data_IF_891123093541
#
_entry.id   IF_891123093541
#
_cell.length_a   1.000
_cell.length_b   1.000
_cell.length_c   1.000
_cell.angle_alpha   90.00
_cell.angle_beta   90.00
_cell.angle_gamma   90.00
#
_symmetry.space_group_name_H-M   'P 1'
#
loop_
_entity.id
_entity.type
_entity.pdbx_description
1 polymer ?
#
# COMPACT_ATOMS: atom_id res chain seq x y z
N UNK A 1 37.82 -20.89 17.12
CA UNK A 1 37.02 -20.50 15.62
C UNK A 1 38.40 -20.50 14.68
N UNK A 2 37.77 -21.65 13.74
CA UNK A 2 38.24 -21.57 12.05
C UNK A 2 37.85 -20.12 11.24
N UNK A 3 38.61 -20.27 9.60
CA UNK A 3 38.30 -19.03 8.88
C UNK A 3 37.07 -19.29 9.22
N UNK A 4 36.37 -20.49 8.44
CA UNK A 4 35.17 -21.27 8.13
C UNK A 4 34.39 -20.09 9.10
N UNK A 5 34.77 -20.48 10.78
CA UNK A 5 33.30 -20.03 11.65
C UNK A 5 32.98 -18.94 11.74
N UNK A 6 34.64 -18.17 11.39
CA UNK A 6 34.37 -16.39 11.85
C UNK A 6 33.33 -16.02 10.12
N UNK A 7 33.81 -16.46 9.32
CA UNK A 7 32.67 -16.73 7.49
C UNK A 7 31.31 -16.82 8.07
N UNK A 8 30.58 -18.06 8.80
CA UNK A 8 29.50 -18.21 8.77
C UNK A 8 28.98 -17.13 10.50
N UNK A 9 29.84 -16.98 11.57
CA UNK A 9 29.67 -15.84 12.08
C UNK A 9 28.91 -14.64 11.65
N UNK A 10 30.00 -14.02 10.46
CA UNK A 10 29.34 -12.68 9.90
C UNK A 10 28.30 -13.20 8.85
N UNK A 11 28.22 -13.70 8.42
CA UNK A 11 27.07 -14.43 7.67
C UNK A 11 25.40 -14.38 8.65
N UNK A 12 25.64 -14.85 10.09
CA UNK A 12 24.93 -14.68 10.88
C UNK A 12 24.37 -13.72 11.64
N UNK A 13 25.16 -12.44 11.20
CA UNK A 13 25.19 -11.28 11.77
C UNK A 13 24.23 -10.94 11.32
N UNK A 14 23.98 -10.80 9.41
CA UNK A 14 23.47 -10.21 8.84
C UNK A 14 21.76 -9.82 9.21
N UNK A 15 21.16 -10.95 8.80
CA UNK A 15 19.90 -11.09 8.87
C UNK A 15 19.42 -10.67 10.25
N UNK A 16 20.24 -10.89 11.10
CA UNK A 16 19.91 -10.39 12.40
C UNK A 16 19.85 -8.52 12.80
N UNK A 17 21.14 -8.14 12.24
CA UNK A 17 20.85 -6.23 11.88
C UNK A 17 19.63 -6.02 11.10
N UNK A 18 19.44 -6.71 10.33
CA UNK A 18 18.36 -6.24 9.14
C UNK A 18 16.72 -6.38 9.58
N UNK A 19 16.95 -7.21 10.74
CA UNK A 19 15.92 -7.87 11.64
C UNK A 19 15.77 -6.79 12.80
N UNK A 20 16.49 -6.48 13.24
CA UNK A 20 16.77 -5.17 14.24
C UNK A 20 16.62 -3.56 14.55
N UNK A 21 17.39 -3.25 13.47
CA UNK A 21 17.95 -1.91 12.58
C UNK A 21 16.50 -1.39 12.63
N UNK A 22 15.19 -1.56 11.84
CA UNK A 22 13.67 -1.24 11.51
C UNK A 22 12.97 -0.69 13.42
N UNK A 23 13.36 -1.69 14.28
CA UNK A 23 13.17 -1.58 15.67
C UNK A 23 12.81 -0.34 16.38
N UNK A 24 14.16 0.34 15.95
CA UNK A 24 14.63 1.39 16.05
C UNK A 24 13.82 2.79 15.81
N UNK A 25 13.68 3.60 16.59
CA UNK A 25 12.90 4.61 16.11
C UNK A 25 13.48 5.67 15.55
N UNK A 26 14.03 5.21 14.06
CA UNK A 26 14.76 6.19 13.14
C UNK A 26 13.86 5.78 11.71
N UNK A 27 13.28 7.14 11.27
CA UNK A 27 12.77 7.13 9.97
C UNK A 27 13.54 7.27 9.00
N UNK A 28 14.45 7.30 8.75
CA UNK A 28 15.67 7.70 7.75
C UNK A 28 15.39 5.97 6.88
N UNK A 29 15.52 6.31 5.56
CA UNK A 29 15.60 5.13 4.77
C UNK A 29 16.67 4.37 4.97
N UNK A 30 17.57 4.37 5.60
CA UNK A 30 18.54 3.37 5.44
C UNK A 30 18.30 2.26 6.36
N UNK A 31 17.68 2.80 7.40
CA UNK A 31 16.80 1.54 8.57
C UNK A 31 15.44 1.48 7.64
N UNK A 32 14.98 1.79 7.32
CA UNK A 32 13.50 1.74 6.75
C UNK A 32 13.59 0.54 5.55
N UNK A 33 14.07 0.36 4.87
CA UNK A 33 14.71 -0.37 3.75
C UNK A 33 14.25 -1.51 4.30
N UNK A 34 14.63 -2.60 5.21
CA UNK A 34 14.34 -3.50 6.25
C UNK A 34 13.15 -3.89 6.49
N UNK A 35 12.18 -2.82 6.43
CA UNK A 35 10.73 -3.21 6.34
C UNK A 35 10.23 -4.03 5.39
N UNK A 36 10.62 -3.82 4.52
CA UNK A 36 10.46 -4.28 3.33
C UNK A 36 10.43 -5.87 2.89
N UNK A 37 11.47 -6.32 3.02
CA UNK A 37 12.01 -7.79 2.36
C UNK A 37 12.00 -8.94 3.23
N UNK A 38 10.54 -8.59 4.08
CA UNK A 38 10.39 -9.36 5.66
C UNK A 38 10.44 -11.27 5.25
N UNK A 39 10.05 -11.90 3.77
CA UNK A 39 10.23 -12.83 3.62
C UNK A 39 11.61 -13.30 3.05
N UNK A 40 12.39 -12.78 2.61
CA UNK A 40 13.82 -12.72 1.77
C UNK A 40 14.38 -12.53 3.73
N UNK A 41 14.38 -11.41 4.26
CA UNK A 41 15.45 -11.79 5.92
C UNK A 41 14.90 -13.19 6.48
N UNK A 42 13.89 -13.60 6.58
CA UNK A 42 13.27 -15.06 7.05
C UNK A 42 13.85 -16.26 6.21
N UNK A 43 13.82 -16.21 4.77
CA UNK A 43 14.62 -17.02 4.26
C UNK A 43 16.17 -17.07 4.16
N UNK A 44 16.89 -15.87 4.16
CA UNK A 44 18.10 -15.88 4.58
C UNK A 44 18.81 -16.29 5.89
N UNK A 45 17.44 -16.12 7.18
CA UNK A 45 17.67 -16.69 8.03
C UNK A 45 17.76 -18.00 8.60
N UNK A 46 16.92 -18.72 7.45
CA UNK A 46 16.61 -20.19 7.40
C UNK A 46 18.04 -20.67 6.71
N UNK A 47 18.54 -20.31 5.58
CA UNK A 47 19.84 -20.61 4.78
C UNK A 47 21.04 -20.41 5.77
N UNK A 48 21.23 -19.06 6.38
CA UNK A 48 22.03 -19.08 7.46
C UNK A 48 22.32 -20.19 8.88
N UNK A 49 21.23 -20.70 8.85
CA UNK A 49 21.03 -21.89 10.41
C UNK A 49 21.66 -23.04 9.49
N UNK A 50 21.02 -23.31 8.07
CA UNK A 50 21.19 -24.13 7.68
C UNK A 50 22.89 -24.50 7.17
N UNK A 51 23.49 -23.55 6.58
CA UNK A 51 24.81 -23.77 6.31
C UNK A 51 25.51 -23.57 7.97
N UNK A 52 25.13 -22.92 9.10
CA UNK A 52 25.74 -23.02 10.11
C UNK A 52 25.82 -24.65 10.49
N UNK A 53 24.49 -25.48 10.52
CA UNK A 53 24.41 -27.01 10.57
C UNK A 53 25.40 -27.90 9.48
N UNK A 54 25.93 -27.70 8.41
CA UNK A 54 26.53 -28.58 7.46
C UNK A 54 27.72 -28.10 7.59
N UNK A 55 28.67 -26.68 7.21
CA UNK A 55 29.55 -26.05 7.29
C UNK A 55 30.56 -25.76 8.80
N UNK A 56 29.57 -25.60 9.60
CA UNK A 56 30.82 -25.16 11.36
C UNK A 56 31.67 -26.55 11.60
N UNK A 57 32.90 -26.24 11.77
CA UNK A 57 33.80 -27.06 12.49
C UNK A 57 34.00 -27.28 13.83
N UNK A 58 34.07 -26.63 14.56
CA UNK A 58 33.77 -26.23 15.86
C UNK A 58 31.94 -25.78 16.75
N UNK A 59 31.92 -26.71 17.58
CA UNK A 59 30.58 -26.53 18.58
C UNK A 59 30.45 -25.56 19.40
N UNK A 60 30.92 -24.58 18.87
CA UNK A 60 31.20 -23.12 19.87
C UNK A 60 30.01 -22.40 20.13
N UNK A 61 30.07 -22.16 21.50
CA UNK A 61 28.31 -21.81 21.65
C UNK A 61 28.22 -20.35 21.40
N UNK A 62 29.01 -19.53 20.94
CA UNK A 62 28.78 -18.15 20.20
C UNK A 62 27.86 -18.46 18.61
N UNK A 63 28.35 -19.33 17.90
CA UNK A 63 27.53 -19.89 16.82
C UNK A 63 26.08 -20.49 17.13
N UNK A 64 26.42 -21.00 18.16
CA UNK A 64 25.24 -21.57 18.30
C UNK A 64 23.53 -21.04 19.29
N UNK A 65 24.31 -19.47 20.02
CA UNK A 65 23.75 -18.63 20.18
C UNK A 65 22.91 -17.41 18.66
N UNK A 66 24.24 -17.55 18.00
CA UNK A 66 23.48 -16.95 16.64
C UNK A 66 22.92 -17.44 16.29
N UNK A 67 22.68 -18.61 15.44
CA UNK A 67 22.06 -19.71 15.29
C UNK A 67 20.38 -19.56 15.85
N UNK A 68 20.37 -19.55 17.19
CA UNK A 68 19.37 -19.28 17.66
C UNK A 68 18.41 -18.19 17.74
N UNK A 69 19.52 -17.10 17.48
CA UNK A 69 19.21 -15.79 17.49
C UNK A 69 18.29 -15.29 15.82
N UNK A 70 18.93 -16.11 15.24
CA UNK A 70 18.54 -16.68 13.64
C UNK A 70 17.36 -16.96 13.42
N UNK A 71 17.06 -17.94 14.26
CA UNK A 71 15.74 -18.87 14.41
C UNK A 71 14.49 -17.69 14.54
N UNK A 72 14.74 -17.14 16.18
CA UNK A 72 14.19 -15.80 16.92
C UNK A 72 13.24 -14.73 15.65
N UNK A 73 14.82 -14.51 14.76
CA UNK A 73 14.25 -13.44 13.87
C UNK A 73 13.49 -13.66 12.65
N UNK A 74 14.03 -15.01 12.43
CA UNK A 74 12.73 -15.93 11.29
C UNK A 74 11.58 -15.76 11.25
N UNK A 75 11.12 -16.46 12.91
CA UNK A 75 10.11 -16.08 13.29
C UNK A 75 9.42 -15.31 13.46
N UNK A 76 9.99 -13.99 14.24
CA UNK A 76 9.86 -12.73 13.89
C UNK A 76 9.03 -11.88 12.87
N UNK A 77 9.95 -12.10 11.66
CA UNK A 77 9.63 -11.66 10.27
C UNK A 77 8.73 -12.91 9.43
N UNK A 78 8.27 -13.63 9.78
CA UNK A 78 7.17 -14.58 9.58
C UNK A 78 5.91 -14.24 10.19
N UNK A 79 5.95 -13.49 11.56
CA UNK A 79 4.82 -13.17 12.37
C UNK A 79 4.15 -11.73 11.80
N UNK A 80 5.38 -10.80 11.43
CA UNK A 80 5.16 -9.75 11.00
C UNK A 80 4.01 -9.89 9.56
N UNK A 81 4.12 -10.62 8.96
CA UNK A 81 3.70 -10.61 7.88
C UNK A 81 2.99 -11.82 7.93
N UNK A 82 2.39 -12.62 8.66
CA UNK A 82 1.48 -14.15 8.61
C UNK A 82 -0.08 -13.07 8.42
N UNK A 83 -1.03 -12.56 8.86
CA UNK A 83 -1.78 -11.71 8.62
C UNK A 83 -1.89 -11.74 7.45
N UNK A 84 -0.75 -11.35 6.15
CA UNK A 84 -1.07 -11.26 4.84
C UNK A 84 -0.85 -13.28 4.18
N UNK A 85 -1.42 -13.85 4.98
CA UNK A 85 -1.03 -14.96 4.73
C UNK A 85 -2.87 -15.85 4.65
N UNK A 86 -3.30 -17.18 3.36
CA UNK A 86 -4.86 -17.48 3.93
C UNK A 86 -4.51 -18.02 5.49
N UNK A 87 -4.01 -18.43 5.59
CA UNK A 87 -3.83 -19.16 7.14
C UNK A 87 -4.41 -17.96 8.31
N UNK A 88 -4.32 -16.81 8.51
CA UNK A 88 -4.73 -15.51 8.95
C UNK A 88 -6.65 -15.69 8.79
N UNK A 89 -7.02 -14.92 10.03
CA UNK A 89 -8.44 -14.71 9.74
C UNK A 89 -8.89 -13.58 8.66
N UNK A 90 -9.67 -13.78 7.89
CA UNK A 90 -10.04 -12.82 6.96
C UNK A 90 -10.54 -11.28 7.64
N UNK A 91 -9.95 -10.27 7.61
CA UNK A 91 -11.13 -9.26 8.57
C UNK A 91 -12.02 -8.93 7.63
N UNK A 92 -12.07 -8.77 6.15
CA UNK A 92 -13.30 -8.30 5.28
C UNK A 92 -13.62 -9.67 4.87
N UNK A 93 -15.26 -9.36 5.14
CA UNK A 93 -16.11 -10.61 4.40
C UNK A 93 -15.97 -10.71 3.13
N UNK A 94 -16.20 -11.87 2.33
CA UNK A 94 -16.50 -12.07 1.33
C UNK A 94 -17.95 -12.04 0.21
N UNK A 95 -18.20 -11.54 -0.42
CA UNK A 95 -19.66 -11.20 -0.73
C UNK A 95 -19.37 -12.09 -2.21
N UNK A 96 -20.82 -13.10 -1.98
CA UNK A 96 -20.89 -14.21 -2.91
C UNK A 96 -22.20 -14.14 -4.14
N UNK A 97 -22.96 -12.60 -3.81
CA UNK A 97 -23.86 -12.53 -4.57
C UNK A 97 -23.05 -11.92 -6.19
N UNK A 98 -24.15 -11.40 -7.00
CA UNK A 98 -23.90 -11.09 -8.08
C UNK A 98 -23.84 -9.97 -8.19
N UNK A 99 -23.23 -8.67 -9.33
CA UNK A 99 -22.90 -7.79 -9.19
C UNK A 99 -24.25 -7.06 -9.53
N UNK A 100 -24.46 -6.22 -8.36
CA UNK A 100 -25.73 -5.34 -8.71
C UNK A 100 -25.11 -3.66 -8.74
N UNK A 101 -26.35 -2.65 -8.35
CA UNK A 101 -26.30 -1.19 -8.26
C UNK A 101 -25.32 -0.61 -7.37
N UNK A 102 -25.31 -1.69 -6.19
CA UNK A 102 -24.65 -0.95 -5.15
C UNK A 102 -23.03 -1.71 -5.51
N UNK A 103 -22.74 -2.36 -6.24
CA UNK A 103 -21.31 -2.82 -6.71
C UNK A 103 -20.17 -1.29 -7.50
N UNK A 104 -19.14 -1.33 -6.70
CA UNK A 104 -18.40 -0.60 -6.99
C UNK A 104 -16.88 -1.32 -7.74
N UNK A 105 -16.03 -1.44 -8.41
CA UNK A 105 -14.40 -1.93 -9.35
C UNK A 105 -13.71 -0.92 -9.72
N UNK A 106 -12.15 -0.65 -9.38
CA UNK A 106 -11.52 -0.25 -9.41
C UNK A 106 -10.27 -0.40 -10.06
N UNK A 107 -9.71 0.11 -10.86
CA UNK A 107 -8.28 -0.20 -11.17
C UNK A 107 -7.20 0.99 -10.90
N UNK A 108 -6.51 0.65 -10.14
CA UNK A 108 -5.17 1.71 -9.93
C UNK A 108 -4.05 1.18 -10.59
N UNK A 109 -2.95 1.82 -11.11
CA UNK A 109 -1.57 1.47 -11.83
C UNK A 109 -1.08 3.08 -11.45
N UNK A 110 0.17 2.35 -10.61
CA UNK A 110 1.53 3.33 -10.60
C UNK A 110 2.28 2.65 -12.66
N UNK A 111 1.86 4.00 -13.30
CA UNK A 111 2.50 3.60 -14.51
C UNK A 111 3.81 3.45 -15.00
N UNK A 112 4.84 4.09 -14.24
CA UNK A 112 6.18 4.87 -14.21
C UNK A 112 6.14 6.06 -15.66
N UNK A 113 6.43 7.25 -14.95
CA UNK A 113 6.47 8.01 -15.85
C UNK A 113 6.92 7.69 -17.70
N UNK A 114 8.06 7.25 -17.17
CA UNK A 114 9.25 7.01 -18.55
C UNK A 114 8.26 5.80 -19.65
N UNK A 115 7.21 5.44 -18.57
CA UNK A 115 6.58 4.16 -19.72
C UNK A 115 5.78 4.56 -21.23
N UNK A 116 6.16 3.34 -21.72
CA UNK A 116 5.45 4.12 -23.18
C UNK A 116 4.51 3.04 -24.02
N UNK A 117 3.71 2.22 -22.89
CA UNK A 117 3.15 1.21 -22.84
C UNK A 117 1.59 1.42 -22.54
N UNK A 118 1.47 2.74 -23.08
CA UNK A 118 -0.18 2.34 -22.87
C UNK A 118 -1.21 1.85 -23.01
N UNK A 119 -1.34 0.88 -24.87
CA UNK A 119 -1.53 -0.21 -24.95
C UNK A 119 -2.03 -0.94 -23.76
N UNK A 120 -1.11 -1.64 -23.26
CA UNK A 120 -1.38 -3.01 -22.09
C UNK A 120 -2.20 -2.09 -21.23
N UNK A 121 -2.22 -1.17 -20.58
CA UNK A 121 -3.10 -0.47 -19.51
C UNK A 121 -4.47 -0.38 -19.96
N UNK A 122 -4.53 0.20 -21.83
CA UNK A 122 -6.10 0.17 -22.06
C UNK A 122 -6.43 -0.66 -22.33
N UNK A 123 -5.86 -1.85 -22.26
CA UNK A 123 -6.36 -3.69 -22.89
C UNK A 123 -6.68 -4.02 -21.51
N UNK A 124 -6.01 -3.65 -20.25
CA UNK A 124 -6.60 -3.73 -19.27
C UNK A 124 -8.15 -3.32 -18.36
N UNK A 125 -7.58 -1.99 -18.92
CA UNK A 125 -9.25 -1.12 -18.73
C UNK A 125 -10.45 -1.64 -19.54
N UNK A 126 -10.02 -2.03 -20.90
CA UNK A 126 -11.28 -2.88 -21.59
C UNK A 126 -11.74 -4.17 -21.72
N UNK A 127 -10.53 -5.12 -21.09
CA UNK A 127 -10.69 -6.93 -20.28
C UNK A 127 -11.75 -5.95 -18.70
N UNK A 128 -11.12 -5.47 -17.68
CA UNK A 128 -11.90 -5.48 -16.90
C UNK A 128 -13.00 -4.74 -16.72
N UNK A 129 -13.15 -3.75 -17.44
CA UNK A 129 -14.44 -2.39 -17.15
C UNK A 129 -14.52 -2.18 -15.59
N UNK A 130 -13.53 -1.56 -15.23
CA UNK A 130 -13.74 -1.05 -13.89
C UNK A 130 -15.20 0.18 -13.69
N UNK A 131 -15.18 0.75 -12.72
CA UNK A 131 -16.38 1.81 -12.48
C UNK A 131 -15.52 3.33 -12.68
N UNK A 132 -14.00 3.03 -12.11
CA UNK A 132 -12.68 4.02 -11.72
C UNK A 132 -11.61 3.63 -11.69
N UNK A 133 -11.04 3.81 -12.63
CA UNK A 133 -9.72 4.12 -13.20
C UNK A 133 -8.89 4.86 -12.27
N UNK A 134 -7.85 5.07 -12.01
CA UNK A 134 -6.50 5.69 -11.56
C UNK A 134 -5.24 5.67 -11.73
N UNK A 135 -4.29 6.21 -12.43
CA UNK A 135 -2.90 6.40 -12.74
C UNK A 135 -2.34 7.42 -12.22
N UNK A 136 -0.99 6.59 -11.44
CA UNK A 136 -0.35 6.94 -11.30
C UNK A 136 1.15 7.06 -11.58
N UNK A 137 1.92 8.39 -11.38
CA UNK A 137 3.15 8.72 -12.04
C UNK A 137 3.05 9.25 -13.91
N UNK A 138 2.09 9.63 -14.07
CA UNK A 138 0.99 10.33 -14.91
C UNK A 138 1.73 11.93 -15.65
N UNK A 139 2.47 12.20 -16.68
CA UNK A 139 2.67 13.05 -17.40
C UNK A 139 1.65 13.47 -18.57
N UNK A 140 1.65 14.77 -19.46
CA UNK A 140 1.19 14.82 -20.92
C UNK A 140 0.81 13.72 -21.35
N UNK A 141 2.06 13.21 -21.95
CA UNK A 141 2.19 12.05 -22.83
C UNK A 141 0.96 11.07 -22.02
N UNK A 142 1.25 10.68 -21.34
CA UNK A 142 0.02 9.48 -20.62
C UNK A 142 -1.51 10.33 -20.68
N UNK A 143 -1.92 11.18 -20.52
CA UNK A 143 -2.80 12.01 -20.62
C UNK A 143 -3.15 12.14 -21.81
N UNK A 144 -2.94 12.47 -23.10
CA UNK A 144 -3.10 12.26 -24.30
C UNK A 144 -3.70 10.85 -24.79
N UNK A 145 -2.66 9.49 -24.30
CA UNK A 145 -2.89 8.33 -24.43
C UNK A 145 -4.41 8.01 -24.02
N UNK A 146 -4.53 8.55 -22.82
CA UNK A 146 -5.86 7.99 -21.83
C UNK A 146 -6.70 8.90 -22.65
N UNK A 147 -6.60 9.84 -23.38
CA UNK A 147 -7.91 10.39 -23.73
C UNK A 147 -8.85 9.59 -24.08
N UNK A 148 -8.72 8.50 -24.97
CA UNK A 148 -10.02 7.25 -25.29
C UNK A 148 -10.55 6.93 -24.00
N UNK A 149 -10.37 6.71 -22.86
CA UNK A 149 -11.26 6.20 -22.07
C UNK A 149 -12.37 7.48 -21.55
N UNK A 150 -11.91 8.49 -21.86
CA UNK A 150 -12.87 9.95 -21.86
C UNK A 150 -14.33 9.26 -23.03
N UNK A 151 -14.36 8.40 -23.64
CA UNK A 151 -15.45 8.41 -24.50
C UNK A 151 -16.68 7.29 -23.44
N UNK A 152 -16.30 6.33 -22.37
CA UNK A 152 -16.72 5.92 -21.73
C UNK A 152 -16.32 6.15 -20.45
N UNK A 153 -15.70 7.09 -19.89
CA UNK A 153 -15.47 7.50 -18.53
C UNK A 153 -15.64 9.10 -18.84
N UNK A 154 -16.70 9.44 -18.20
CA UNK A 154 -17.08 10.83 -18.25
C UNK A 154 -17.03 11.74 -17.35
N UNK A 155 -16.43 11.55 -16.16
CA UNK A 155 -15.43 11.98 -15.15
C UNK A 155 -14.71 12.03 -14.90
N UNK A 156 -13.65 12.90 -14.87
CA UNK A 156 -12.36 13.27 -15.20
C UNK A 156 -11.59 13.92 -14.14
N UNK A 157 -10.21 13.92 -13.47
CA UNK A 157 -9.67 15.06 -12.81
C UNK A 157 -8.55 14.50 -13.44
N UNK A 158 -7.57 15.42 -13.66
CA UNK A 158 -6.38 15.30 -14.32
C UNK A 158 -5.26 16.07 -13.99
N UNK A 159 -4.05 16.03 -13.22
CA UNK A 159 -3.41 16.64 -13.40
C UNK A 159 -1.80 15.66 -13.47
N UNK A 160 -1.34 16.05 -15.10
CA UNK A 160 -0.09 15.62 -15.53
C UNK A 160 0.90 16.47 -15.25
N UNK A 161 1.53 16.03 -14.59
CA UNK A 161 3.38 16.48 -14.26
C UNK A 161 4.22 15.11 -14.40
N UNK A 162 5.47 16.20 -14.66
CA UNK A 162 6.49 15.52 -14.98
C UNK A 162 7.64 15.87 -13.73
N UNK A 163 7.02 15.42 -12.71
CA UNK A 163 7.72 14.99 -11.53
C UNK A 163 7.61 14.18 -11.04
N UNK A 164 7.03 12.64 -11.15
CA UNK A 164 6.31 11.08 -11.09
C UNK A 164 5.12 11.58 -10.22
N UNK A 165 4.75 12.25 -9.77
CA UNK A 165 3.54 12.53 -8.84
C UNK A 165 2.29 13.07 -9.55
N UNK A 166 2.20 13.20 -10.77
CA UNK A 166 1.87 13.33 -11.64
C UNK A 166 0.04 12.36 -11.47
N UNK A 167 -1.26 12.42 -11.86
CA UNK A 167 -2.15 11.72 -11.51
C UNK A 167 -3.10 11.73 -12.23
N UNK A 168 -4.34 11.12 -13.02
CA UNK A 168 -5.07 11.33 -13.12
C UNK A 168 -6.31 9.66 -12.98
N UNK A 169 -7.76 10.32 -12.25
CA UNK A 169 -8.74 9.65 -12.09
C UNK A 169 -9.53 9.65 -13.56
N UNK A 170 -10.20 8.22 -13.70
CA UNK A 170 -10.94 8.41 -15.02
C UNK A 170 -12.24 7.65 -14.23
N UNK A 171 -13.53 8.03 -14.89
CA UNK A 171 -14.82 7.91 -13.57
C UNK A 171 -16.53 7.49 -14.71
N UNK A 172 -16.49 6.36 -14.45
CA UNK A 172 -18.45 6.11 -14.81
C UNK A 172 -19.21 6.66 -13.83
N UNK A 173 -18.80 6.87 -13.15
CA UNK A 173 -20.06 7.07 -11.65
C UNK A 173 -19.76 8.66 -11.88
N UNK A 174 -20.71 9.38 -11.71
CA UNK A 174 -21.04 10.76 -11.70
C UNK A 174 -20.18 10.89 -10.21
N UNK A 175 -18.91 11.99 -10.65
CA UNK A 175 -18.69 12.87 -9.26
C UNK A 175 -19.21 14.00 -9.30
N UNK A 176 -18.71 14.17 -7.59
CA UNK A 176 -19.09 15.69 -7.02
C UNK A 176 -17.60 16.17 -6.04
N UNK A 177 -17.69 17.61 -5.73
CA UNK A 177 -16.83 17.82 -4.13
C UNK A 177 -15.26 17.24 -4.62
N UNK A 178 -14.92 17.32 -5.65
CA UNK A 178 -13.65 17.56 -6.34
C UNK A 178 -12.56 18.57 -5.79
N UNK A 179 -11.76 17.75 -4.99
CA UNK A 179 -10.58 18.29 -4.20
C UNK A 179 -9.50 17.91 -5.08
N UNK A 180 -8.55 18.66 -5.05
CA UNK A 180 -6.90 18.02 -5.50
C UNK A 180 -6.25 19.02 -4.18
N UNK A 181 -5.75 18.27 -3.64
CA UNK A 181 -5.14 18.38 -2.05
C UNK A 181 -3.82 18.10 -2.36
N UNK A 182 -2.83 19.07 -1.46
CA UNK A 182 -1.10 18.99 -1.31
C UNK A 182 -1.56 19.51 0.14
N UNK A 183 -1.49 18.44 0.86
CA UNK A 183 -1.43 18.43 2.56
C UNK A 183 -0.13 18.02 2.78
N UNK A 184 1.00 17.73 2.46
CA UNK A 184 2.24 17.48 3.04
C UNK A 184 3.08 18.53 1.83
N UNK A 185 2.96 18.63 0.83
CA UNK A 185 4.26 19.13 -0.09
C UNK A 185 3.20 19.88 -1.18
N UNK A 186 3.67 20.94 -1.59
CA UNK A 186 2.93 21.44 -2.70
C UNK A 186 3.01 21.02 -3.88
N UNK A 187 3.90 20.21 -4.35
CA UNK A 187 4.08 19.56 -5.50
C UNK A 187 3.58 17.90 -5.69
N UNK A 188 3.27 17.96 -4.49
CA UNK A 188 2.89 16.11 -4.61
C UNK A 188 1.09 16.17 -4.13
N UNK A 189 0.29 16.07 -5.34
CA UNK A 189 -1.13 16.32 -5.20
C UNK A 189 -2.06 14.77 -4.47
N UNK A 190 -3.20 14.75 -3.88
CA UNK A 190 -3.65 13.73 -3.92
C UNK A 190 -5.36 14.23 -4.10
N UNK A 191 -6.19 13.06 -4.56
CA UNK A 191 -7.26 13.34 -4.87
C UNK A 191 -8.57 12.96 -4.27
N UNK A 192 -9.33 13.88 -3.34
CA UNK A 192 -10.65 13.31 -2.98
C UNK A 192 -11.99 14.17 -3.62
N UNK A 193 -12.31 12.86 -3.74
CA UNK A 193 -13.71 13.30 -4.51
C UNK A 193 -15.20 12.32 -3.76
N UNK A 194 -16.21 12.68 -4.20
CA UNK A 194 -17.65 12.13 -3.44
C UNK A 194 -18.18 11.19 -4.94
N UNK A 195 -18.31 9.61 -4.84
CA UNK A 195 -18.58 9.07 -5.77
C UNK A 195 -20.11 8.39 -6.20
N UNK A 196 -20.90 8.90 -6.89
CA UNK A 196 -22.43 8.37 -6.65
C UNK A 196 -22.60 6.79 -6.95
N UNK A 197 -23.06 5.47 -6.54
CA UNK A 197 -23.20 4.23 -6.99
C UNK A 197 -24.62 4.21 -7.56
N UNK A 198 -24.56 3.44 -8.84
CA UNK A 198 -26.03 3.16 -9.20
C UNK A 198 -27.26 3.50 -8.68
N UNK A 199 -26.70 2.88 -6.89
CA UNK A 199 -28.04 2.22 -6.25
C UNK A 199 -28.70 3.78 -5.83
N UNK A 200 -27.71 5.31 -5.89
CA UNK A 200 -27.95 6.62 -5.25
C UNK A 200 -27.29 6.71 -4.28
N UNK A 201 -26.60 5.80 -3.46
CA UNK A 201 -25.62 6.36 -2.23
C UNK A 201 -24.61 7.14 -3.03
N UNK A 202 -24.02 7.71 -1.95
CA UNK A 202 -22.67 8.67 -2.47
C UNK A 202 -21.24 7.95 -1.25
N UNK A 203 -19.84 7.86 -1.68
CA UNK A 203 -19.15 7.01 -0.99
C UNK A 203 -18.13 8.20 -1.63
N UNK A 204 -17.02 7.71 -0.37
CA UNK A 204 -15.88 8.89 -0.67
C UNK A 204 -14.75 8.22 -1.09
N UNK A 205 -14.06 8.70 -1.65
CA UNK A 205 -12.87 8.30 -2.78
C UNK A 205 -11.44 9.00 -2.42
N UNK A 206 -10.51 8.50 -1.96
CA UNK A 206 -9.28 9.13 -1.53
C UNK A 206 -8.15 8.39 -2.13
N UNK A 207 -7.67 9.08 -3.22
CA UNK A 207 -6.69 8.47 -4.31
C UNK A 207 -5.12 9.17 -3.91
N UNK A 208 -4.49 8.43 -3.21
CA UNK A 208 -3.03 8.87 -2.66
C UNK A 208 -1.70 8.10 -3.28
N UNK A 209 -0.74 8.76 -3.16
CA UNK A 209 0.70 8.89 -4.10
C UNK A 209 1.45 9.56 -3.24
N UNK A 210 1.78 9.34 -1.95
CA UNK A 210 3.16 9.64 -0.92
C UNK A 210 4.59 9.85 -1.67
N UNK A 211 5.67 10.44 -0.80
CA UNK A 211 6.63 10.32 -1.68
C UNK A 211 7.85 8.94 -0.90
N UNK A 212 7.74 8.29 -1.13
CA UNK A 212 8.61 7.20 -0.53
C UNK A 212 9.73 7.62 -0.16
N UNK A 213 10.35 7.01 0.85
CA UNK A 213 12.20 7.14 1.72
C UNK A 213 12.74 6.68 0.77
N UNK A 214 13.34 7.12 0.43
CA UNK A 214 14.50 6.61 -1.41
C UNK A 214 15.69 7.99 -0.91
N UNK A 215 16.96 7.60 -1.12
CA UNK A 215 17.85 8.40 -1.36
C UNK A 215 17.40 9.66 -2.52
N UNK A 216 16.67 9.34 -3.56
CA UNK A 216 16.60 10.30 -4.40
C UNK A 216 15.05 11.05 -4.18
N UNK A 217 14.82 10.70 -3.35
CA UNK A 217 13.08 11.41 -2.84
C UNK A 217 13.59 12.19 -1.78
N UNK A 218 12.78 11.01 -0.72
CA UNK A 218 13.47 11.71 0.99
C UNK A 218 14.00 10.38 2.01
N UNK A 219 14.57 11.57 1.88
CA UNK A 219 15.62 11.22 3.36
C UNK A 219 15.26 10.27 4.91
N UNK A 220 13.85 10.37 4.96
CA UNK A 220 12.78 9.60 5.55
C UNK A 220 11.27 9.67 5.34
N UNK A 221 10.57 9.12 5.97
CA UNK A 221 9.48 8.36 5.62
C UNK A 221 8.51 9.44 6.28
N UNK A 222 8.48 10.67 6.85
CA UNK A 222 7.74 11.65 7.89
C UNK A 222 7.03 12.34 6.65
N UNK A 223 6.95 12.76 5.59
CA UNK A 223 5.95 13.26 5.21
C UNK A 223 4.53 12.50 4.63
N UNK A 224 5.13 11.25 4.13
CA UNK A 224 4.30 10.02 4.03
C UNK A 224 3.74 9.78 5.04
N UNK A 225 4.03 9.10 5.98
CA UNK A 225 3.25 8.90 7.35
C UNK A 225 2.29 10.36 7.54
N UNK A 226 2.66 11.22 7.83
CA UNK A 226 1.35 12.27 8.16
C UNK A 226 0.55 12.50 7.01
N UNK A 227 1.05 12.14 5.74
CA UNK A 227 0.02 12.28 4.64
C UNK A 227 -1.21 11.09 5.20
N UNK A 228 -1.34 10.04 5.12
CA UNK A 228 -1.98 8.56 5.26
C UNK A 228 -2.74 9.16 6.45
N UNK A 229 -1.80 9.64 7.86
CA UNK A 229 -2.50 9.44 9.16
C UNK A 229 -3.81 10.83 9.48
N UNK A 230 -3.26 12.43 8.04
CA UNK A 230 -4.09 13.37 8.48
C UNK A 230 -5.53 12.63 7.34
N UNK A 231 -5.36 11.72 6.28
CA UNK A 231 -6.66 11.54 5.71
C UNK A 231 -7.65 10.24 6.85
N UNK A 232 -6.83 9.82 7.80
CA UNK A 232 -7.32 8.69 8.76
C UNK A 232 -8.07 9.69 9.76
N UNK A 233 -7.69 10.63 10.13
CA UNK A 233 -8.40 11.64 10.94
C UNK A 233 -9.20 12.58 10.07
N UNK A 234 -9.68 12.86 9.07
CA UNK A 234 -10.71 13.43 8.12
C UNK A 234 -11.93 12.10 7.90
N UNK A 235 -11.45 10.63 7.94
CA UNK A 235 -12.16 9.54 7.54
C UNK A 235 -13.25 9.75 9.09
N UNK A 236 -12.67 9.53 10.06
CA UNK A 236 -13.02 9.40 11.21
C UNK A 236 -14.31 11.02 11.60
N UNK A 237 -13.86 11.94 11.22
CA UNK A 237 -14.86 13.14 11.29
C UNK A 237 -16.34 12.70 10.69
N UNK A 238 -16.31 11.98 9.30
CA UNK A 238 -16.96 12.20 8.30
C UNK A 238 -18.19 10.94 8.41
N UNK A 239 -18.45 9.85 8.71
CA UNK A 239 -19.28 8.86 9.14
C UNK A 239 -19.61 8.70 7.46
N UNK A 240 -19.35 8.57 6.79
CA UNK A 240 -19.26 8.13 5.00
C UNK A 240 -18.79 6.65 4.61
N UNK A 241 -19.23 5.92 3.78
CA UNK A 241 -18.38 4.89 3.11
C UNK A 241 -17.81 5.52 2.39
N UNK A 242 -16.34 4.71 2.42
CA UNK A 242 -15.25 5.49 2.08
C UNK A 242 -14.31 4.32 1.29
N UNK A 243 -13.77 4.59 0.24
CA UNK A 243 -12.80 3.54 0.02
C UNK A 243 -10.88 4.66 -0.09
N UNK A 244 -9.78 4.33 -0.20
CA UNK A 244 -8.79 5.04 -0.20
C UNK A 244 -8.03 3.98 -0.91
N UNK A 245 -7.13 4.28 -2.03
CA UNK A 245 -6.39 3.88 -2.93
C UNK A 245 -5.57 4.04 -3.95
N UNK A 246 -4.42 3.46 -3.89
CA UNK A 246 -3.17 4.11 -4.88
C UNK A 246 -2.00 3.49 -4.61
N UNK A 247 -0.91 3.95 -4.72
CA UNK A 247 0.62 3.50 -4.52
C UNK A 247 1.16 4.27 -3.14
N UNK A 248 1.36 3.70 -2.16
CA UNK A 248 1.44 4.14 -0.78
C UNK A 248 2.95 4.48 0.06
N UNK A 249 3.61 3.65 -0.99
CA UNK A 249 5.26 3.91 -0.72
C UNK A 249 5.49 3.42 0.51
N UNK A 250 4.45 2.77 0.59
CA UNK A 250 5.06 1.48 2.30
C UNK A 250 4.11 0.32 2.08
N UNK A 251 4.90 -0.22 2.95
CA UNK A 251 4.53 -1.92 2.76
C UNK A 251 2.76 -2.69 3.92
N UNK A 252 2.40 -3.28 3.56
CA UNK A 252 1.38 -3.60 4.07
C UNK A 252 1.38 -3.42 5.73
N UNK A 253 1.85 -4.49 5.83
CA UNK A 253 2.80 -4.59 7.57
C UNK A 253 3.32 -3.48 8.03
N UNK A 254 3.74 -2.79 7.78
CA UNK A 254 4.01 -1.32 8.34
C UNK A 254 3.30 -0.97 9.36
N UNK A 255 4.34 -0.47 10.45
CA UNK A 255 3.85 0.36 11.63
C UNK A 255 2.59 1.21 11.34
N UNK A 256 2.95 2.37 10.38
CA UNK A 256 2.51 3.22 9.50
C UNK A 256 0.84 3.05 9.39
N UNK A 257 1.22 1.53 8.54
CA UNK A 257 -0.44 1.13 7.71
C UNK A 257 -0.97 0.61 8.75
N UNK A 258 -0.50 -0.09 9.95
CA UNK A 258 -1.03 -0.38 11.01
C UNK A 258 -2.17 0.95 11.41
N UNK A 259 -1.39 1.83 11.86
CA UNK A 259 -1.78 2.89 12.63
C UNK A 259 -2.79 3.44 11.39
N UNK A 260 -2.07 4.05 10.55
CA UNK A 260 -3.76 4.40 9.60
C UNK A 260 -5.04 3.38 9.81
N UNK A 261 -4.40 2.28 9.43
CA UNK A 261 -5.72 1.15 9.99
C UNK A 261 -6.58 1.71 11.47
N UNK A 262 -5.69 1.67 12.42
CA UNK A 262 -6.31 1.37 13.80
C UNK A 262 -7.34 3.30 13.98
N UNK A 263 -6.50 4.86 13.33
CA UNK A 263 -6.78 5.59 13.38
C UNK A 263 -8.15 6.13 12.56
N UNK A 264 -8.58 5.47 11.13
CA UNK A 264 -9.14 5.63 10.31
C UNK A 264 -10.36 4.60 10.28
N UNK A 265 -10.55 3.39 10.80
CA UNK A 265 -11.21 2.24 11.29
C UNK A 265 -11.42 1.55 9.92
N UNK A 266 -10.57 1.90 8.82
CA UNK A 266 -10.24 1.37 7.50
C UNK A 266 -9.92 -0.06 7.75
N UNK A 267 -10.75 -0.82 6.59
CA UNK A 267 -10.01 -2.50 6.57
C UNK A 267 -9.26 -2.89 5.23
N UNK A 268 -8.37 -3.63 5.83
CA UNK A 268 -7.58 -4.23 4.39
C UNK A 268 -7.85 -5.36 3.83
N UNK A 269 -8.87 -5.45 2.70
CA UNK A 269 -8.71 -6.80 1.96
C UNK A 269 -7.87 -7.89 1.73
N UNK A 270 -6.84 -7.24 1.69
CA UNK A 270 -5.46 -8.47 1.85
C UNK A 270 -5.50 -9.18 3.13
N UNK A 271 -5.86 -8.75 4.21
CA UNK A 271 -5.93 -9.62 4.99
C UNK A 271 -6.56 -11.07 4.86
N UNK A 272 -5.94 -12.11 5.32
CA UNK A 272 -6.11 -13.21 5.38
C UNK A 272 -6.41 -14.21 4.06
N UNK A 273 -5.53 -13.35 3.17
CA UNK A 273 -5.91 -13.88 1.77
C UNK A 273 -4.36 -13.61 0.95
N UNK A 274 -3.58 -13.12 1.31
CA UNK A 274 -1.83 -12.78 0.34
C UNK A 274 -1.49 -11.37 0.79
N UNK A 275 -0.45 -11.65 -0.31
CA UNK A 275 0.55 -9.82 0.16
C UNK A 275 0.17 -9.64 -1.10
N UNK A 276 0.07 -9.81 -2.31
CA UNK A 276 -0.84 -8.86 -3.41
C UNK A 276 0.48 -8.46 -3.80
N UNK A 277 2.23 -8.71 -3.96
CA UNK A 277 2.66 -7.65 -4.25
C UNK A 277 2.54 -7.37 -5.34
N UNK A 278 2.98 -5.92 -5.74
CA UNK A 278 2.94 -5.05 -6.98
C UNK A 278 4.51 -4.07 -7.75
N UNK A 279 5.65 -4.63 -6.59
CA UNK A 279 6.65 -3.52 -6.71
C UNK A 279 7.83 -4.41 -6.04
N UNK A 280 8.95 -5.06 -7.14
CA UNK A 280 9.40 -4.42 -8.31
C UNK A 280 8.42 -5.56 -9.16
N UNK A 281 8.34 -5.18 -10.25
CA UNK A 281 7.24 -6.21 -11.36
C UNK A 281 8.81 -7.10 -12.19
N UNK A 282 9.34 -6.54 -11.98
CA UNK A 282 10.67 -6.84 -12.96
C UNK A 282 11.45 -7.71 -12.21
N UNK A 283 11.46 -7.83 -10.51
CA UNK A 283 12.44 -8.78 -9.71
C UNK A 283 11.32 -9.87 -8.84
N UNK A 284 11.31 -11.10 -10.16
CA UNK A 284 10.30 -12.10 -9.02
C UNK A 284 10.57 -12.08 -7.80
N UNK A 285 12.09 -12.47 -7.49
CA UNK A 285 12.30 -12.81 -5.97
C UNK A 285 12.14 -11.40 -4.73
N UNK A 286 11.99 -10.09 -5.68
CA UNK A 286 11.89 -9.27 -4.55
C UNK A 286 10.89 -7.90 -4.90
N UNK A 287 9.52 -8.31 -4.44
CA UNK A 287 8.53 -7.84 -4.15
C UNK A 287 8.12 -7.76 -3.46
N UNK A 288 7.00 -6.59 -2.75
CA UNK A 288 6.60 -5.98 -1.84
C UNK A 288 5.02 -5.59 -2.23
N UNK A 289 3.64 -5.52 -1.32
CA UNK A 289 2.46 -4.84 -1.48
C UNK A 289 2.53 -3.64 -1.45
N UNK A 290 3.17 -2.39 -2.64
CA UNK A 290 3.12 -1.11 -2.33
C UNK A 290 1.81 -0.37 -3.20
N UNK A 291 0.50 -1.13 -3.72
CA UNK A 291 -0.37 -0.50 -3.93
C UNK A 291 -1.87 -0.76 -2.68
N UNK A 292 -2.09 0.01 -2.65
CA UNK A 292 -3.31 0.08 -1.28
C UNK A 292 -4.98 0.01 -1.78
N UNK A 293 -5.48 -0.93 -1.12
CA UNK A 293 -7.30 -0.54 -1.25
C UNK A 293 -7.68 -1.16 -0.08
N UNK A 294 -7.70 0.43 0.78
CA UNK A 294 -8.58 0.17 2.09
C UNK A 294 -10.33 0.69 1.45
N UNK A 295 -10.73 0.07 2.35
CA UNK A 295 -12.05 0.70 2.71
C UNK A 295 -12.80 0.64 3.88
N UNK A 296 -14.31 1.28 4.53
CA UNK A 296 -14.91 0.95 5.63
C UNK A 296 -14.95 -0.23 5.93
N UNK A 297 -15.76 -0.32 6.96
CA UNK A 297 -16.41 -1.56 7.39
C UNK A 297 -18.03 -2.14 7.03
N UNK A 298 -18.56 -1.36 5.78
CA UNK A 298 -19.29 -0.98 5.63
C UNK A 298 -19.62 -2.27 4.27
N UNK A 299 -18.35 -2.36 3.98
CA UNK A 299 -17.90 -2.90 2.13
C UNK A 299 -17.44 -4.01 2.24
N UNK A 300 -18.11 -5.07 1.76
CA UNK A 300 -17.99 -6.34 1.30
C UNK A 300 -17.11 -6.59 0.64
N UNK A 301 -15.43 -7.01 -0.29
CA UNK A 301 -14.88 -7.59 -0.98
C UNK A 301 -15.26 -8.92 -1.87
N UNK A 302 -15.60 -8.53 -3.37
CA UNK A 302 -15.81 -9.63 -4.24
C UNK A 302 -14.47 -9.83 -4.74
N UNK A 303 -13.90 -9.22 -5.44
CA UNK A 303 -12.75 -9.64 -5.99
C UNK A 303 -11.39 -8.99 -5.51
N UNK A 304 -9.98 -9.08 -5.46
CA UNK A 304 -9.02 -8.15 -5.39
C UNK A 304 -7.77 -8.99 -6.24
N UNK A 305 -7.15 -8.42 -7.24
CA UNK A 305 -5.88 -9.06 -7.71
C UNK A 305 -5.08 -8.01 -9.03
N UNK A 306 -3.76 -8.54 -8.31
CA UNK A 306 -3.13 -7.85 -9.02
C UNK A 306 -2.83 -8.53 -10.94
N UNK A 307 -2.66 -7.83 -11.07
CA UNK A 307 -3.07 -7.83 -12.73
C UNK A 307 -1.73 -8.10 -13.71
N UNK A 308 -1.84 -8.20 -15.14
CA UNK A 308 -1.01 -8.58 -15.79
C UNK A 308 0.11 -7.16 -15.87
N UNK A 309 1.58 -7.63 -16.12
CA UNK A 309 2.69 -6.50 -16.32
C UNK A 309 2.29 -5.55 -17.73
N UNK A 310 1.94 -4.19 -17.37
CA UNK A 310 1.92 -3.32 -18.44
C UNK A 310 3.45 -2.51 -18.86
N UNK A 311 4.62 -3.35 -18.47
CA UNK A 311 5.94 -2.03 -18.88
C UNK A 311 6.33 -1.63 -17.41
N UNK A 312 5.43 -1.22 -16.80
CA UNK A 312 5.77 -0.41 -15.43
C UNK A 312 6.65 -1.58 -14.66
N UNK A 313 7.02 -0.49 -13.56
CA UNK A 313 7.57 -1.40 -12.43
C UNK A 313 6.93 -1.92 -10.99
N UNK A 314 5.23 -0.99 -11.55
CA UNK A 314 4.44 -1.78 -10.58
C UNK A 314 3.63 -2.70 -11.58
N UNK A 315 2.73 -3.45 -11.21
CA UNK A 315 1.62 -4.23 -11.59
C UNK A 315 0.11 -3.23 -11.01
N UNK A 316 -0.91 -3.13 -11.79
CA UNK A 316 -2.05 -2.38 -11.89
C UNK A 316 -2.92 -3.64 -11.11
N UNK A 317 -3.24 -3.28 -10.42
CA UNK A 317 -4.64 -3.67 -8.91
C UNK A 317 -5.54 -3.53 -9.32
N UNK A 318 -6.74 -4.73 -10.05
CA UNK A 318 -8.36 -4.42 -9.64
C UNK A 318 -8.97 -5.14 -8.30
N UNK A 319 -9.91 -4.19 -7.89
CA UNK A 319 -10.83 -4.42 -6.67
C UNK A 319 -11.88 -4.15 -7.31
N UNK A 320 -12.91 -5.37 -6.46
CA UNK A 320 -14.24 -4.80 -6.56
C UNK A 320 -14.78 -5.37 -5.12
N UNK A 321 -16.29 -4.46 -4.92
CA UNK A 321 -16.53 -4.24 -3.96
C UNK A 321 -18.14 -4.12 -3.69
N UNK A 322 -18.28 -4.54 -2.54
CA UNK A 322 -20.03 -4.16 -2.96
C UNK A 322 -20.36 -3.63 -1.33
N UNK A 323 -20.82 -2.51 -1.62
CA UNK A 323 -21.53 -1.40 -0.44
C UNK A 323 -22.73 -2.12 0.54
N UNK A 324 -22.49 -3.00 1.38
CA UNK A 324 -23.57 -3.51 2.19
C UNK A 324 -23.63 -3.05 3.64
N UNK A 325 -24.09 -2.26 4.22
CA UNK A 325 -24.07 -1.06 5.65
C UNK A 325 -24.36 -2.17 6.69
N UNK A 326 -25.28 -2.97 6.19
CA UNK A 326 -25.38 -4.33 7.39
C UNK A 326 -24.77 -4.90 7.69
N UNK A 327 -23.62 -5.02 7.00
CA UNK A 327 -22.18 -5.87 7.10
C UNK A 327 -21.58 -5.74 8.56
N UNK A 328 -21.62 -4.03 8.71
CA UNK A 328 -20.79 -2.99 9.43
C UNK A 328 -21.10 -4.02 10.92
N UNK A 329 -21.99 -4.31 11.06
CA UNK A 329 -22.63 -4.87 12.25
C UNK A 329 -21.19 -6.26 12.63
N UNK A 330 -20.95 -6.57 11.98
CA UNK A 330 -20.09 -8.25 11.64
C UNK A 330 -18.63 -7.96 11.27
N UNK A 331 -18.07 -6.95 10.95
CA UNK A 331 -16.65 -6.61 10.60
C UNK A 331 -16.40 -5.57 11.67
N UNK A 332 -15.39 -6.19 12.66
CA UNK A 332 -14.49 -5.66 13.88
C UNK A 332 -13.74 -4.79 12.88
N UNK A 333 -13.81 -3.17 13.57
CA UNK A 333 -13.19 -2.00 12.94
C UNK A 333 -11.74 -2.22 13.76
N UNK A 334 -10.56 -2.13 13.21
CA UNK A 334 -9.47 -1.52 14.22
C UNK A 334 -9.67 -0.52 14.71
N UNK A 335 -9.63 -0.82 15.69
CA UNK A 335 -9.11 0.60 17.04
C UNK A 335 -8.50 1.43 17.82
N UNK A 336 -8.18 2.58 17.24
CA UNK A 336 -6.91 3.16 17.91
C UNK A 336 -7.49 3.00 19.58
N UNK A 337 -6.51 3.36 20.20
CA UNK A 337 -6.05 3.78 21.47
C UNK A 337 -5.73 5.21 21.75
N UNK A 338 -5.32 5.20 23.34
CA UNK A 338 -4.64 6.44 23.61
C UNK A 338 -3.17 7.15 22.89
N UNK A 339 -2.58 5.81 23.37
CA UNK A 339 -1.28 5.92 22.32
C UNK A 339 -0.83 6.31 20.76
N UNK A 340 -1.87 5.21 20.31
CA UNK A 340 -1.67 5.43 18.93
C UNK A 340 -2.55 6.73 18.56
N UNK A 341 -3.09 7.82 19.14
CA UNK A 341 -3.66 8.87 18.85
C UNK A 341 -2.52 10.28 19.28
N UNK A 342 -2.05 9.88 20.07
CA UNK A 342 -0.74 10.77 20.11
C UNK A 342 1.00 10.63 19.47
N UNK A 343 1.26 8.94 19.08
CA UNK A 343 1.78 8.35 18.08
C UNK A 343 1.24 9.21 16.31
N UNK A 344 -0.07 9.43 16.22
CA UNK A 344 -0.41 9.77 15.19
C UNK A 344 -0.19 11.55 15.03
N UNK A 345 -0.88 12.12 16.14
CA UNK A 345 -0.46 13.21 15.66
C UNK A 345 0.77 13.81 16.08
N UNK A 346 2.07 12.72 17.16
CA UNK A 346 3.46 13.64 16.33
C UNK A 346 3.74 13.34 15.26
N UNK A 347 3.17 12.51 14.69
CA UNK A 347 3.81 12.11 13.13
C UNK A 347 3.29 13.08 12.40
N UNK A 348 2.18 13.96 12.58
CA UNK A 348 1.57 15.08 11.75
C UNK A 348 1.95 16.02 11.82
N UNK A 349 2.71 16.20 13.18
CA UNK A 349 2.87 17.64 13.64
C UNK A 349 4.64 17.82 13.42
N UNK A 350 5.48 16.58 13.44
CA UNK A 350 6.84 16.12 12.97
C UNK A 350 6.70 16.65 11.26
N UNK A 351 5.54 16.79 10.38
CA UNK A 351 6.19 16.76 9.08
C UNK A 351 5.31 18.50 8.79
N UNK A 352 5.24 19.34 9.45
CA UNK A 352 4.73 20.38 9.42
C UNK A 352 3.60 20.99 7.97
N UNK A 353 2.82 20.09 7.86
CA UNK A 353 1.75 19.87 6.55
C UNK A 353 1.27 21.45 6.26
N UNK A 354 1.62 21.81 4.96
CA UNK A 354 0.92 22.65 4.44
C UNK A 354 -0.62 22.87 3.89
N UNK A 355 -1.27 21.84 3.71
CA UNK A 355 -2.66 21.63 4.19
C UNK A 355 -3.41 22.85 2.31
N UNK A 356 -2.70 22.59 1.74
CA UNK A 356 -3.60 23.55 0.48
C UNK A 356 -4.37 22.66 -0.38
N UNK A 357 -5.62 23.35 -0.23
CA UNK A 357 -6.59 22.49 -1.37
C UNK A 357 -7.29 23.13 -2.37
N UNK A 358 -7.32 22.74 -3.50
CA UNK A 358 -7.96 23.14 -5.29
C UNK A 358 -8.95 22.38 -5.08
N UNK A 359 -10.27 23.11 -5.52
CA UNK A 359 -11.61 22.95 -5.97
C UNK A 359 -11.68 22.57 -7.19
N UNK A 360 -11.66 21.89 -7.81
CA UNK A 360 -11.79 21.34 -9.49
C UNK A 360 -13.16 21.36 -9.80
N UNK A 361 -13.07 21.13 -11.37
CA UNK A 361 -15.02 20.74 -11.90
C UNK A 361 -15.80 19.63 -11.43
N UNK A 362 -16.74 19.87 -10.80
CA UNK A 362 -17.87 18.98 -10.15
C UNK A 362 -18.03 18.97 -8.84
#
# INVERSE_FOLDING_TARGET
MSLTDWSLFALLCFPIIATLLPLLPFNHWTVRIFDFPRLQIAFVSLVCIFLGWVLQDSDHWLLRTMEMLNLLCMAYQIWEISAYTPLSRKQVKRYRGESDQRSISLLTSNVLTPNRRADKLLALVEKWQPDVVLTLETDLWWEQQLAQLEESYSYTVKIPLDNLYGMHLYSRLPLKNVEVRHWVQEDIPSIFTEAQLPSGEWIHLYCLHPMPPTPTESATSTNRDAELLLVGQEITQNDKPVLVFGDLNDVAWSATSRLFQKTSGLLDPRVGRGLYSTFHAQWPLMRWPLDHIFHSSDFMMREIKVLSDIGSDHFPVYGSFQYHPAVEAVQEEPQADAEDHEEAQEKIDEADPEKKVIREKY
#
